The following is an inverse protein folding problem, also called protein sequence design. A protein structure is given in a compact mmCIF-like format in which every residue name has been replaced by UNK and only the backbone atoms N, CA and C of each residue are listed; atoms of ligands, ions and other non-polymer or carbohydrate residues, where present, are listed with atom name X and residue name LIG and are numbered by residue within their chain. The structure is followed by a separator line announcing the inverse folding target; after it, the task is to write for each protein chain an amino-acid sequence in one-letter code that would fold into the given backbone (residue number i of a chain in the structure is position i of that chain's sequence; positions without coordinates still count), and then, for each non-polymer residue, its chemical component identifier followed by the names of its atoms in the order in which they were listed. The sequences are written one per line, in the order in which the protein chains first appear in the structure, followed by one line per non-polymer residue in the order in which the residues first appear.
data_IF_012981151963
#
_entry.id   IF_012981151963
#
_cell.length_a   1.000
_cell.length_b   1.000
_cell.length_c   1.000
_cell.angle_alpha   90.00
_cell.angle_beta   90.00
_cell.angle_gamma   90.00
#
_symmetry.space_group_name_H-M   'P 1'
#
loop_
_entity.id
_entity.type
_entity.pdbx_description
1 polymer ?
#
# COMPACT_ATOMS: atom_id res chain seq x y z
N UNK A 1 -4.00 38.92 42.27
CA UNK A 1 -3.99 36.95 42.31
C UNK A 1 -5.28 36.82 41.38
N UNK A 2 -4.24 37.02 40.02
CA UNK A 2 -5.21 36.56 38.34
C UNK A 2 -4.17 35.87 37.72
N UNK A 3 -2.76 35.74 37.65
CA UNK A 3 -1.75 35.53 36.72
C UNK A 3 -1.31 33.81 36.67
N UNK A 4 -1.47 33.46 37.91
CA UNK A 4 -1.11 32.10 37.94
C UNK A 4 -1.26 30.67 37.34
N UNK A 5 -3.18 31.13 37.45
CA UNK A 5 -4.07 29.59 36.70
C UNK A 5 -3.83 29.89 35.71
N UNK A 6 -3.63 30.85 34.64
CA UNK A 6 -3.41 31.03 33.39
C UNK A 6 -2.63 30.26 32.79
N UNK A 7 -1.68 30.54 32.96
CA UNK A 7 -0.18 29.83 32.87
C UNK A 7 -0.29 27.95 32.57
N UNK A 8 -1.10 27.25 33.54
CA UNK A 8 -0.98 25.85 34.04
C UNK A 8 -2.25 25.13 32.59
N UNK A 9 -3.05 26.14 31.38
CA UNK A 9 -3.82 25.30 31.12
C UNK A 9 -3.13 25.27 29.47
N UNK A 10 -1.55 26.18 29.45
CA UNK A 10 -0.97 26.15 27.91
C UNK A 10 -0.01 24.68 27.87
N UNK A 11 0.24 24.24 28.68
CA UNK A 11 0.99 23.19 28.80
C UNK A 11 0.27 21.95 28.63
N UNK A 12 -0.95 21.52 28.80
CA UNK A 12 -1.32 20.69 27.79
C UNK A 12 -0.78 20.99 26.18
N UNK A 13 -0.10 21.15 25.45
CA UNK A 13 0.27 21.10 24.11
C UNK A 13 -0.25 19.73 24.23
N UNK A 14 -1.83 19.59 23.10
CA UNK A 14 -1.58 18.23 22.64
C UNK A 14 -0.84 18.01 22.19
N UNK A 15 0.17 16.78 22.20
CA UNK A 15 0.95 16.49 21.33
C UNK A 15 -0.22 15.60 20.37
N UNK A 16 -0.46 16.14 19.41
CA UNK A 16 -0.66 15.37 18.14
C UNK A 16 0.72 14.59 17.96
N UNK A 17 0.12 13.47 18.20
CA UNK A 17 0.88 12.09 17.81
C UNK A 17 0.65 12.01 16.49
N UNK A 18 1.12 12.61 15.25
CA UNK A 18 1.07 12.54 14.09
C UNK A 18 2.08 10.55 14.13
N UNK A 19 1.20 9.51 14.03
CA UNK A 19 1.24 8.33 14.10
C UNK A 19 2.32 8.62 12.48
N UNK A 20 3.54 8.92 12.25
CA UNK A 20 4.12 7.91 11.31
C UNK A 20 4.04 6.88 11.75
N UNK A 21 3.38 6.39 11.29
CA UNK A 21 3.12 4.61 11.06
C UNK A 21 4.69 4.11 10.75
N UNK A 22 5.08 3.17 11.58
CA UNK A 22 6.10 2.59 11.29
C UNK A 22 6.21 1.63 10.39
N UNK A 23 6.61 1.85 8.85
CA UNK A 23 6.22 0.65 7.36
C UNK A 23 6.78 -0.61 8.45
N UNK A 24 6.27 -1.78 7.52
CA UNK A 24 6.38 -3.00 7.20
C UNK A 24 6.63 -3.74 8.62
N UNK A 25 5.24 -3.25 9.61
CA UNK A 25 5.11 -4.05 10.54
C UNK A 25 3.71 -4.13 10.27
N UNK A 26 3.53 -5.41 9.92
CA UNK A 26 1.88 -5.80 10.07
C UNK A 26 1.27 -5.97 11.29
N UNK A 27 0.24 -5.09 11.38
CA UNK A 27 -0.37 -6.07 12.66
C UNK A 27 -0.65 -7.45 12.98
N UNK A 28 -1.07 -8.21 11.51
CA UNK A 28 -1.48 -9.34 11.74
C UNK A 28 0.01 -10.09 10.75
N UNK A 29 0.18 -11.07 11.79
CA UNK A 29 1.90 -11.27 11.62
C UNK A 29 1.81 -12.69 10.69
N UNK A 30 2.29 -12.51 9.62
CA UNK A 30 2.40 -14.01 8.54
C UNK A 30 2.78 -14.88 9.63
N UNK A 31 2.30 -16.00 8.44
CA UNK A 31 2.80 -17.45 9.46
C UNK A 31 3.91 -17.96 8.15
N UNK A 32 4.94 -17.86 8.43
CA UNK A 32 6.00 -18.56 7.43
C UNK A 32 7.02 -19.10 8.11
N UNK A 33 6.88 -20.05 7.26
CA UNK A 33 7.78 -21.67 7.63
C UNK A 33 9.15 -21.33 6.51
N UNK A 34 9.79 -22.45 7.37
CA UNK A 34 11.34 -22.30 6.45
C UNK A 34 11.13 -23.53 4.87
N UNK A 35 10.98 -22.34 3.62
CA UNK A 35 10.83 -22.56 2.54
C UNK A 35 9.64 -22.09 1.70
N UNK A 36 8.76 -21.53 2.94
CA UNK A 36 7.53 -20.51 2.30
C UNK A 36 8.48 -19.61 0.65
N UNK A 37 7.79 -19.71 -0.12
CA UNK A 37 8.07 -19.20 -1.29
C UNK A 37 6.56 -18.73 -2.13
N UNK A 38 6.43 -17.99 -3.21
CA UNK A 38 5.03 -17.79 -3.76
C UNK A 38 5.16 -19.40 -4.36
N UNK A 39 5.63 -19.97 -4.82
CA UNK A 39 5.71 -20.83 -5.96
C UNK A 39 6.02 -22.55 -4.73
N UNK A 40 5.39 -23.24 -4.53
CA UNK A 40 5.30 -24.67 -3.73
C UNK A 40 4.97 -23.90 -1.88
N UNK A 41 4.83 -22.85 -1.78
CA UNK A 41 4.20 -22.32 -0.29
C UNK A 41 3.03 -22.58 -0.06
N UNK A 42 2.87 -21.75 0.86
CA UNK A 42 1.13 -21.83 1.28
C UNK A 42 0.79 -20.28 1.15
N UNK A 43 -0.96 -20.60 1.06
CA UNK A 43 -1.81 -19.21 1.23
C UNK A 43 -1.42 -18.44 2.41
N UNK A 44 -1.08 -17.18 2.06
CA UNK A 44 -0.82 -15.96 3.47
C UNK A 44 -1.71 -15.63 4.22
N UNK A 45 -1.73 -15.70 5.37
CA UNK A 45 -2.68 -14.98 6.59
C UNK A 45 -3.45 -13.74 5.91
N UNK A 46 -4.62 -14.33 6.33
CA UNK A 46 -5.23 -12.54 5.39
C UNK A 46 -4.97 -11.23 5.92
N UNK A 47 -4.54 -10.42 5.54
CA UNK A 47 -4.10 -9.31 5.83
C UNK A 47 -2.51 -9.15 6.16
N UNK A 48 -2.02 -10.49 6.16
CA UNK A 48 -0.45 -10.55 7.15
C UNK A 48 0.57 -9.36 6.33
N UNK A 49 0.24 -9.17 4.87
CA UNK A 49 0.67 -8.36 4.17
C UNK A 49 -0.15 -7.27 3.63
N UNK A 50 -0.02 -6.37 4.36
CA UNK A 50 -1.30 -4.95 4.25
C UNK A 50 -0.89 -4.27 3.10
N UNK A 51 0.62 -4.20 2.99
CA UNK A 51 1.24 -2.76 1.90
C UNK A 51 1.22 -3.69 0.25
N UNK A 52 0.65 -5.04 -0.02
CA UNK A 52 0.28 -5.69 -1.01
C UNK A 52 -0.28 -5.30 -1.45
N UNK A 53 -0.45 -4.99 -3.07
CA UNK A 53 -1.61 -4.36 -3.91
C UNK A 53 -1.63 -5.16 -5.32
N UNK A 54 -2.43 -5.38 -5.76
CA UNK A 54 -2.81 -5.65 -6.94
C UNK A 54 -3.17 -4.24 -7.89
N UNK A 55 -2.38 -4.38 -9.25
CA UNK A 55 -2.68 -3.20 -10.33
C UNK A 55 -3.32 -3.74 -11.32
N UNK A 56 -4.89 -3.32 -11.37
CA UNK A 56 -5.51 -4.04 -12.58
C UNK A 56 -5.83 -2.68 -13.42
N UNK A 57 -6.16 -3.30 -14.84
CA UNK A 57 -6.72 -2.57 -15.76
C UNK A 57 -8.47 -2.10 -15.42
N UNK A 58 -8.62 -1.05 -16.19
CA UNK A 58 -10.00 -0.15 -15.93
C UNK A 58 -11.43 -1.09 -16.01
N UNK A 59 -10.95 -2.23 -16.83
CA UNK A 59 -12.03 -3.78 -17.03
C UNK A 59 -11.72 -4.30 -15.75
N UNK A 60 -10.89 -4.39 -14.91
CA UNK A 60 -11.16 -5.12 -14.29
C UNK A 60 -9.86 -6.61 -14.05
N UNK A 61 -8.81 -6.39 -15.38
CA UNK A 61 -8.13 -7.47 -15.34
C UNK A 61 -7.08 -7.25 -15.08
N UNK A 62 -6.34 -8.26 -13.70
CA UNK A 62 -5.02 -7.95 -13.27
C UNK A 62 -4.04 -8.57 -14.45
N UNK A 63 -3.01 -7.15 -13.95
CA UNK A 63 -1.71 -6.96 -14.70
C UNK A 63 -0.62 -7.07 -14.24
N UNK A 64 -0.42 -6.12 -12.83
CA UNK A 64 0.69 -7.01 -12.29
C UNK A 64 0.25 -6.67 -10.64
N UNK A 65 1.23 -6.51 -9.92
CA UNK A 65 1.33 -6.78 -8.91
C UNK A 65 2.11 -5.55 -7.94
N UNK A 66 2.11 -4.44 -7.01
CA UNK A 66 3.11 -3.62 -6.35
C UNK A 66 3.30 -4.12 -4.37
N UNK A 67 3.87 -2.87 -4.28
CA UNK A 67 3.69 -2.20 -2.86
C UNK A 67 3.01 -0.86 -2.28
N UNK A 68 2.53 -0.99 -1.66
CA UNK A 68 2.15 0.18 -1.13
C UNK A 68 3.60 0.93 0.09
N UNK A 69 3.96 2.05 -0.91
CA UNK A 69 5.56 2.63 0.28
C UNK A 69 5.14 3.79 0.73
N UNK A 70 4.23 4.23 0.95
CA UNK A 70 3.35 4.95 1.66
C UNK A 70 1.84 5.28 1.19
N UNK A 71 0.93 6.13 1.77
CA UNK A 71 -0.38 6.52 1.18
C UNK A 71 -0.88 6.72 0.42
N UNK A 72 -0.19 7.60 -0.72
CA UNK A 72 -0.31 7.80 -2.31
C UNK A 72 0.83 7.12 -2.86
N UNK A 73 1.85 6.34 -2.84
CA UNK A 73 2.78 5.60 -3.74
C UNK A 73 2.59 4.30 -3.51
N UNK A 74 2.82 3.24 -4.64
CA UNK A 74 3.09 2.25 -4.97
C UNK A 74 4.26 1.95 -6.10
N UNK A 75 4.88 0.97 -5.57
CA UNK A 75 5.88 1.00 -6.23
C UNK A 75 5.94 -0.50 -6.62
N UNK A 76 6.20 -0.32 -7.63
CA UNK A 76 6.23 -2.10 -8.90
C UNK A 76 7.26 -1.73 -10.00
N UNK A 77 6.75 -2.96 -10.96
CA UNK A 77 7.82 -3.37 -11.89
C UNK A 77 7.76 -2.16 -12.89
N UNK A 78 9.08 -1.70 -13.44
CA UNK A 78 9.00 -0.67 -14.92
C UNK A 78 8.34 -1.48 -15.85
N UNK A 79 8.02 -2.98 -16.39
CA UNK A 79 7.47 -3.37 -17.21
C UNK A 79 6.28 -3.44 -17.16
N UNK A 80 5.68 -3.19 -16.17
CA UNK A 80 3.95 -3.32 -15.76
C UNK A 80 3.19 -1.88 -16.13
N UNK A 81 4.52 -0.45 -16.59
CA UNK A 81 4.13 0.87 -16.69
C UNK A 81 4.62 1.45 -17.56
N UNK A 82 5.90 0.92 -18.21
CA UNK A 82 7.11 1.57 -19.26
C UNK A 82 6.08 2.00 -20.46
N UNK A 83 5.13 0.55 -20.87
CA UNK A 83 4.18 0.89 -22.25
C UNK A 83 3.40 1.07 -22.11
N UNK A 84 2.75 1.84 -21.37
CA UNK A 84 1.26 2.76 -20.77
C UNK A 84 1.41 3.86 -21.73
N UNK A 85 -0.32 4.07 -22.62
CA UNK A 85 -0.69 5.17 -23.25
C UNK A 85 -1.27 6.06 -22.51
N UNK A 86 -1.78 5.57 -21.28
CA UNK A 86 -2.54 6.01 -20.30
C UNK A 86 -2.80 5.69 -19.24
N UNK A 87 -2.11 6.29 -18.26
CA UNK A 87 -1.68 5.70 -16.98
C UNK A 87 -3.44 5.40 -16.22
N UNK A 88 -4.52 6.56 -16.62
CA UNK A 88 -5.93 6.60 -16.17
C UNK A 88 -6.69 5.62 -16.51
N UNK A 89 -5.98 4.10 -17.33
CA UNK A 89 -6.52 2.74 -17.25
C UNK A 89 -5.98 1.86 -16.32
N UNK A 90 -5.55 2.40 -15.44
CA UNK A 90 -5.00 1.70 -14.41
C UNK A 90 -5.96 1.57 -12.89
N UNK A 91 -6.17 0.98 -12.48
CA UNK A 91 -6.68 1.38 -10.41
C UNK A 91 -5.33 0.44 -9.98
N UNK A 92 -5.31 0.75 -8.56
CA UNK A 92 -4.78 0.09 -7.44
C UNK A 92 -6.04 -0.64 -6.64
N UNK A 93 -5.79 -1.40 -6.45
CA UNK A 93 -6.82 -2.52 -5.36
C UNK A 93 -5.68 -2.64 -4.03
N UNK A 94 -5.87 -2.49 -2.84
CA UNK A 94 -5.17 -2.43 -1.66
C UNK A 94 -6.37 -3.41 -0.85
N UNK A 95 -5.51 -3.72 0.38
CA UNK A 95 -6.41 -5.03 1.43
C UNK A 95 -7.05 -6.23 0.60
N UNK A 96 -7.21 -6.54 -0.71
CA UNK A 96 -7.57 -7.17 -1.32
C UNK A 96 -6.68 -9.19 -0.88
N UNK A 97 -7.00 -9.98 -0.42
CA UNK A 97 -6.33 -11.31 -0.11
C UNK A 97 -7.07 -12.70 -1.19
N UNK A 98 -8.06 -12.59 -2.03
CA UNK A 98 -8.19 -13.16 -2.87
C UNK A 98 -7.78 -12.45 -4.38
N UNK A 99 -6.99 -12.78 -5.68
CA UNK A 99 -7.30 -11.71 -6.49
C UNK A 99 -8.69 -11.97 -7.22
N UNK A 100 -9.43 -12.94 -7.06
CA UNK A 100 -10.73 -12.90 -8.07
C UNK A 100 -11.84 -12.82 -7.41
N UNK A 101 -11.80 -12.32 -6.16
CA UNK A 101 -13.06 -11.96 -5.51
C UNK A 101 -12.75 -10.65 -4.80
N UNK A 102 -13.90 -9.79 -4.71
CA UNK A 102 -14.14 -8.59 -4.15
C UNK A 102 -14.88 -8.75 -2.32
N UNK A 103 -13.63 -8.63 -1.49
CA UNK A 103 -13.96 -8.49 -0.24
C UNK A 103 -14.09 -7.15 0.76
N UNK A 104 -15.01 -7.10 1.31
CA UNK A 104 -15.19 -6.12 2.79
C UNK A 104 -13.26 -5.49 3.12
N UNK A 105 -13.49 -4.07 3.14
CA UNK A 105 -12.29 -3.11 3.58
C UNK A 105 -11.32 -3.31 2.47
N UNK A 106 -11.43 -3.70 1.09
CA UNK A 106 -10.57 -3.31 -0.06
C UNK A 106 -10.75 -1.90 -0.45
N UNK A 107 -9.72 -1.41 -0.71
CA UNK A 107 -9.41 -0.03 -1.25
C UNK A 107 -8.74 0.07 -2.85
N UNK A 108 -9.68 1.15 -3.31
CA UNK A 108 -9.48 0.95 -4.80
C UNK A 108 -9.47 2.89 -5.11
N UNK A 109 -7.99 2.81 -5.67
CA UNK A 109 -7.98 4.11 -6.37
C UNK A 109 -7.62 4.07 -7.88
N UNK A 110 -7.46 5.07 -8.42
CA UNK A 110 -7.00 5.39 -9.72
C UNK A 110 -5.81 6.04 -9.83
N UNK A 111 -4.80 5.46 -10.95
CA UNK A 111 -3.38 6.12 -10.91
C UNK A 111 -3.91 7.33 -11.51
N UNK A 112 -2.99 8.61 -10.82
CA UNK A 112 -2.77 9.54 -11.44
C UNK A 112 -1.27 9.58 -11.78
N UNK A 113 -0.61 9.00 -12.00
CA UNK A 113 1.03 9.52 -12.43
C UNK A 113 1.63 7.52 -12.60
N UNK A 114 2.40 7.47 -13.56
CA UNK A 114 3.64 6.62 -13.12
C UNK A 114 4.82 7.00 -13.87
N UNK A 115 5.71 6.75 -12.28
CA UNK A 115 7.06 7.31 -12.69
C UNK A 115 8.27 6.24 -13.07
N UNK A 116 8.58 5.75 -14.00
CA UNK A 116 9.76 5.12 -14.20
C UNK A 116 11.01 5.38 -14.20
N UNK A 117 12.08 4.29 -13.50
CA UNK A 117 13.25 4.74 -13.27
C UNK A 117 13.99 4.77 -14.86
N UNK A 118 14.78 5.99 -14.85
CA UNK A 118 15.48 6.53 -15.88
C UNK A 118 16.24 5.83 -16.89
N UNK A 119 16.87 5.10 -15.60
CA UNK A 119 17.59 3.95 -16.52
C UNK A 119 17.32 2.42 -17.52
N UNK A 120 15.71 2.25 -17.27
CA UNK A 120 15.01 1.15 -17.62
C UNK A 120 15.01 1.65 -19.05
N UNK A 121 15.68 0.26 -19.61
CA UNK A 121 15.68 0.33 -21.06
C UNK A 121 14.84 -1.13 -21.83
N UNK A 122 13.93 -1.17 -21.35
CA UNK A 122 12.90 -2.28 -21.63
C UNK A 122 13.25 -3.51 -21.50
N UNK A 123 12.62 -4.59 -21.59
CA UNK A 123 12.98 -5.76 -22.15
C UNK A 123 13.11 -6.31 -23.55
#
# INVERSE_FOLDING_TARGET
MQSLFFCLALLVGTAVAHHVGECGVPRIQPALEAGDRIEGGKEAVPGSWPWHVQVNERDGHHRCSGALVDDEHVVTAAQCVWKLKNVGELRVLAGAHSRDSVAEGQMSADVAEACVYKGYKGG
#
